data_IF_341742060742
#
_entry.id   IF_341742060742
#
_cell.length_a   1.000
_cell.length_b   1.000
_cell.length_c   1.000
_cell.angle_alpha   90.00
_cell.angle_beta   90.00
_cell.angle_gamma   90.00
#
_symmetry.space_group_name_H-M   'P 1'
#
loop_
_entity.id
_entity.type
_entity.pdbx_description
1 polymer ?
#
# COMPACT_ATOMS: atom_id res chain seq x y z
N UNK A 1 5.74 -21.51 -7.34
CA UNK A 1 4.92 -21.06 -6.09
C UNK A 1 3.57 -21.73 -6.04
N UNK A 2 3.66 -22.65 -5.61
CA UNK A 2 2.13 -23.15 -5.30
C UNK A 2 1.30 -23.32 -4.59
N UNK A 3 1.11 -21.70 -3.84
CA UNK A 3 0.16 -21.27 -2.88
C UNK A 3 -1.15 -21.04 -3.17
N UNK A 4 -2.10 -21.67 -3.00
CA UNK A 4 -3.62 -22.06 -3.42
C UNK A 4 -4.02 -20.42 -2.63
N UNK A 5 -4.67 -19.71 -3.50
CA UNK A 5 -4.86 -18.38 -3.51
C UNK A 5 -6.38 -18.40 -2.01
N UNK A 6 -5.99 -17.72 -1.59
CA UNK A 6 -6.95 -17.87 0.43
C UNK A 6 -8.13 -16.71 -0.54
N UNK A 7 -8.42 -16.26 -1.61
CA UNK A 7 -8.87 -15.27 -2.49
C UNK A 7 -9.40 -15.38 -3.91
N UNK A 8 -10.93 -15.70 -4.23
CA UNK A 8 -11.16 -15.90 -5.80
C UNK A 8 -10.78 -14.71 -6.49
N UNK A 9 -11.14 -14.01 -6.11
CA UNK A 9 -11.57 -12.51 -6.26
C UNK A 9 -10.16 -11.94 -6.37
N UNK A 10 -9.60 -10.97 -6.91
CA UNK A 10 -8.24 -10.20 -7.38
C UNK A 10 -8.61 -8.94 -7.07
N UNK A 11 -7.72 -8.65 -6.19
CA UNK A 11 -8.11 -6.96 -5.61
C UNK A 11 -6.58 -5.78 -5.79
N UNK A 12 -7.22 -4.90 -6.28
CA UNK A 12 -6.30 -3.61 -6.19
C UNK A 12 -6.57 -2.92 -5.11
N UNK A 13 -5.36 -2.26 -4.86
CA UNK A 13 -6.04 -1.21 -4.00
C UNK A 13 -4.48 -0.40 -3.91
N UNK A 14 -4.67 0.78 -3.26
CA UNK A 14 -3.49 1.78 -2.47
C UNK A 14 -3.69 2.09 -1.15
N UNK A 15 -2.46 1.64 -0.64
CA UNK A 15 -1.88 2.20 1.15
C UNK A 15 -1.59 3.39 0.83
N UNK A 16 -2.34 4.55 1.99
CA UNK A 16 -1.65 5.87 2.08
C UNK A 16 -1.15 5.90 3.49
N UNK A 17 -0.31 6.15 3.70
CA UNK A 17 0.70 6.21 4.99
C UNK A 17 0.91 7.65 5.21
N UNK A 18 0.95 8.05 6.34
CA UNK A 18 1.65 9.34 7.06
C UNK A 18 2.43 9.34 8.04
N UNK A 19 2.97 10.10 8.70
CA UNK A 19 4.09 10.79 9.13
C UNK A 19 4.95 11.85 8.65
N UNK A 20 5.49 12.80 9.45
CA UNK A 20 6.33 13.59 9.39
C UNK A 20 7.67 13.23 9.51
N UNK A 21 8.61 13.58 8.81
CA UNK A 21 9.69 13.57 8.34
C UNK A 21 9.99 11.90 7.77
N UNK A 22 9.40 11.43 7.62
CA UNK A 22 9.35 9.22 7.20
C UNK A 22 10.31 9.74 5.72
N UNK A 23 11.63 8.96 6.40
CA UNK A 23 12.87 8.83 5.58
C UNK A 23 12.77 7.77 4.51
N UNK A 24 13.61 8.13 3.61
CA UNK A 24 13.23 7.13 2.13
C UNK A 24 13.22 6.22 2.32
N UNK A 25 14.22 5.24 3.55
CA UNK A 25 14.60 4.13 3.98
C UNK A 25 13.43 3.31 4.30
N UNK A 26 12.43 4.57 5.13
CA UNK A 26 11.09 3.77 6.15
C UNK A 26 9.99 3.70 5.03
N UNK A 27 9.74 4.72 3.94
CA UNK A 27 9.20 4.83 3.07
C UNK A 27 9.24 3.57 1.94
N UNK A 28 10.56 3.07 1.66
CA UNK A 28 10.71 2.12 0.39
C UNK A 28 10.12 0.69 1.37
N UNK A 29 10.78 0.67 2.78
CA UNK A 29 10.17 -0.54 3.82
C UNK A 29 9.06 -0.97 3.97
N UNK A 30 8.39 0.61 4.02
CA UNK A 30 6.52 0.01 3.86
C UNK A 30 6.39 -0.39 2.57
N UNK A 31 7.07 0.13 1.73
CA UNK A 31 6.30 -0.25 0.06
C UNK A 31 6.81 -1.72 -0.17
N UNK A 32 7.67 -2.11 0.37
CA UNK A 32 8.15 -3.88 0.40
C UNK A 32 6.93 -4.58 1.27
N UNK A 33 7.15 -4.10 2.31
CA UNK A 33 5.75 -5.09 3.27
C UNK A 33 4.74 -5.01 2.48
N UNK A 34 4.33 -3.83 1.71
CA UNK A 34 2.93 -3.62 1.37
C UNK A 34 3.08 -4.55 0.28
N UNK A 35 3.87 -4.82 -0.70
CA UNK A 35 4.16 -6.07 -1.71
C UNK A 35 3.92 -7.26 -0.95
N UNK A 36 4.81 -7.32 -0.48
CA UNK A 36 5.01 -9.05 0.24
C UNK A 36 3.53 -8.67 0.78
N UNK A 37 2.87 -8.26 1.61
CA UNK A 37 1.27 -8.49 2.07
C UNK A 37 0.36 -8.91 0.74
N UNK A 38 0.68 -8.01 -0.19
CA UNK A 38 -0.24 -8.20 -1.75
C UNK A 38 -0.81 -9.73 -1.48
N UNK A 39 0.28 -10.48 -1.52
CA UNK A 39 0.37 -12.10 -2.12
C UNK A 39 -0.82 -12.60 -0.53
N UNK A 40 -0.76 -12.44 0.35
CA UNK A 40 -2.55 -12.63 1.09
C UNK A 40 -3.85 -12.54 0.39
N UNK A 41 -3.70 -11.40 -0.14
CA UNK A 41 -4.78 -10.50 -0.82
C UNK A 41 -5.09 -11.19 -2.18
N UNK A 42 -4.68 -11.98 -2.78
CA UNK A 42 -4.50 -12.34 -4.34
C UNK A 42 -4.33 -10.84 -4.86
N UNK A 43 -3.47 -9.73 -4.53
CA UNK A 43 -3.78 -8.47 -5.34
C UNK A 43 -3.23 -8.89 -6.92
N UNK A 44 -3.38 -7.72 -7.44
CA UNK A 44 -3.37 -7.05 -9.45
C UNK A 44 -1.87 -6.15 -8.98
N UNK A 45 -2.36 -5.29 -8.06
CA UNK A 45 -1.78 -3.78 -8.37
C UNK A 45 -1.73 -3.11 -7.01
N UNK A 46 -0.96 -2.87 -7.02
CA UNK A 46 -0.60 -2.50 -5.15
C UNK A 46 0.32 -0.74 -5.64
N UNK A 47 -0.20 0.06 -5.21
CA UNK A 47 0.14 1.25 -4.95
C UNK A 47 1.06 1.70 -3.76
N UNK A 48 1.75 2.50 -2.87
CA UNK A 48 1.81 3.43 -1.66
C UNK A 48 2.00 4.43 -1.82
N UNK A 49 1.08 5.15 -1.52
CA UNK A 49 1.47 6.72 -1.34
C UNK A 49 2.19 7.46 0.55
N UNK A 50 2.54 8.45 0.17
CA UNK A 50 3.09 9.16 1.42
C UNK A 50 2.51 10.67 1.94
N UNK A 51 1.99 10.58 3.15
CA UNK A 51 1.75 12.19 3.52
C UNK A 51 2.73 12.58 4.46
N UNK A 52 2.88 13.99 4.85
CA UNK A 52 3.48 13.93 6.28
C UNK A 52 2.39 13.88 7.34
N UNK A 53 1.09 14.68 6.94
CA UNK A 53 0.31 14.70 7.80
C UNK A 53 -1.13 13.71 7.77
N UNK A 54 -2.02 13.49 8.47
CA UNK A 54 -3.19 12.73 8.33
C UNK A 54 -4.95 13.65 7.40
N UNK A 55 -4.30 15.14 7.73
CA UNK A 55 -4.75 16.01 7.15
C UNK A 55 -4.99 15.69 6.15
N UNK A 56 -3.90 15.56 4.91
CA UNK A 56 -3.43 15.60 3.85
C UNK A 56 -4.35 14.36 2.98
N UNK A 57 -4.51 13.76 4.10
CA UNK A 57 -5.47 12.15 3.46
C UNK A 57 -6.35 12.19 2.57
N UNK A 58 -7.50 13.32 3.04
CA UNK A 58 -8.22 13.64 1.79
C UNK A 58 -8.15 14.03 0.57
N UNK A 59 -7.22 14.82 0.23
CA UNK A 59 -6.43 15.23 -0.85
C UNK A 59 -6.13 14.57 -1.92
N UNK A 60 -5.38 13.54 -1.36
CA UNK A 60 -5.18 12.29 -1.65
C UNK A 60 -6.11 11.16 -2.62
N UNK A 61 -7.06 11.17 -1.51
CA UNK A 61 -8.30 10.48 -2.34
C UNK A 61 -9.17 10.52 -2.86
N UNK A 62 -8.94 12.00 -3.56
CA UNK A 62 -9.66 12.67 -4.21
C UNK A 62 -9.05 12.74 -5.65
N UNK A 63 -7.85 12.29 -5.82
CA UNK A 63 -6.94 11.82 -7.06
C UNK A 63 -6.44 10.31 -6.99
N UNK A 64 -7.14 9.08 -6.76
CA UNK A 64 -6.76 7.56 -6.69
C UNK A 64 -8.20 7.18 -7.42
#
# INVERSE_FOLDING_TARGET
>A
MHHKSRYSKRIKFTVIAYGEEATLKEKDTLSKLVIANGINFNVIESSCRFVDSVEDIPRLREVL
#
